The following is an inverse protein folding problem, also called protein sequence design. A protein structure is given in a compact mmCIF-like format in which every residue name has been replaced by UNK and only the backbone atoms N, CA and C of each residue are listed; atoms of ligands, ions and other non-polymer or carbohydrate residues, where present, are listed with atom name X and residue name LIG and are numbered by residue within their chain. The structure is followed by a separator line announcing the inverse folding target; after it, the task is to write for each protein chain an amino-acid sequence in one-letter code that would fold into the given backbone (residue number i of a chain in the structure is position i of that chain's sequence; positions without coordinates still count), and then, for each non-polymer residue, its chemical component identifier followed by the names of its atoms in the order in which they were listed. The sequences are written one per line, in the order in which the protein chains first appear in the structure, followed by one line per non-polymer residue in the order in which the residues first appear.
data_IF_971167195677
#
_entry.id   IF_971167195677
#
_cell.length_a   1.000
_cell.length_b   1.000
_cell.length_c   1.000
_cell.angle_alpha   90.00
_cell.angle_beta   90.00
_cell.angle_gamma   90.00
#
_symmetry.space_group_name_H-M   'P 1'
#
loop_
_entity.id
_entity.type
_entity.pdbx_description
1 polymer ?
#
# COMPACT_ATOMS: atom_id res chain seq x y z
N UNK A 1 -1.69 15.11 -16.44
CA UNK A 1 -0.39 15.71 -17.05
C UNK A 1 -0.40 17.06 -16.81
N UNK A 2 -1.35 17.98 -16.23
CA UNK A 2 -1.40 19.01 -16.04
C UNK A 2 -0.21 19.51 -14.52
N UNK A 3 -0.90 18.82 -13.67
CA UNK A 3 -0.32 18.84 -12.14
C UNK A 3 1.14 18.24 -12.27
N UNK A 4 1.47 17.25 -13.38
CA UNK A 4 3.04 16.60 -13.25
C UNK A 4 4.04 18.09 -13.62
N UNK A 5 2.97 18.54 -14.98
CA UNK A 5 4.09 19.67 -15.23
C UNK A 5 4.03 21.03 -14.45
N UNK A 6 3.31 20.90 -13.89
CA UNK A 6 3.39 21.72 -12.56
C UNK A 6 4.54 21.73 -11.62
N UNK A 7 4.52 20.70 -11.18
CA UNK A 7 5.46 20.42 -10.23
C UNK A 7 7.24 20.63 -10.78
N UNK A 8 7.48 19.74 -12.49
CA UNK A 8 8.10 20.39 -12.92
C UNK A 8 8.89 21.36 -13.19
N UNK A 9 8.13 22.32 -13.26
CA UNK A 9 8.69 23.70 -13.80
C UNK A 9 8.96 24.70 -12.03
N UNK A 10 8.25 23.80 -10.77
CA UNK A 10 8.80 24.07 -9.55
C UNK A 10 10.32 23.93 -9.58
N UNK A 11 10.91 22.82 -10.04
CA UNK A 11 12.19 22.70 -9.54
C UNK A 11 11.95 21.31 -9.28
N UNK A 12 13.79 20.74 -9.26
CA UNK A 12 14.26 19.61 -8.88
C UNK A 12 13.67 18.87 -7.46
N UNK A 13 13.74 19.98 -6.63
CA UNK A 13 12.97 19.25 -5.31
C UNK A 13 11.81 18.49 -5.54
N UNK A 14 10.96 18.57 -6.57
CA UNK A 14 9.78 17.77 -6.55
C UNK A 14 9.92 16.91 -7.73
N UNK A 15 11.44 15.94 -7.90
CA UNK A 15 10.96 15.36 -8.39
C UNK A 15 10.61 13.78 -8.29
N UNK A 16 10.73 13.67 -6.78
CA UNK A 16 9.69 12.39 -6.22
C UNK A 16 8.19 12.40 -6.84
N UNK A 17 7.53 14.10 -6.45
CA UNK A 17 6.50 13.97 -6.40
C UNK A 17 6.27 13.80 -8.11
N UNK A 18 6.87 14.21 -8.88
CA UNK A 18 6.67 14.18 -10.45
C UNK A 18 6.64 12.87 -10.82
N UNK A 19 7.76 11.66 -10.03
CA UNK A 19 8.22 10.84 -10.93
C UNK A 19 6.73 9.69 -10.26
N UNK A 20 5.93 10.07 -8.69
CA UNK A 20 5.28 9.48 -8.38
C UNK A 20 3.93 9.69 -9.20
N UNK A 21 3.62 11.13 -9.83
CA UNK A 21 2.75 11.33 -11.01
C UNK A 21 2.75 10.78 -12.32
N UNK A 22 3.63 10.09 -12.97
CA UNK A 22 4.03 9.75 -13.77
C UNK A 22 3.09 8.76 -13.77
N UNK A 23 2.63 8.01 -15.00
CA UNK A 23 1.82 7.07 -15.21
C UNK A 23 2.70 5.95 -15.95
N UNK A 24 3.58 5.72 -16.56
CA UNK A 24 4.43 4.63 -16.60
C UNK A 24 5.60 4.54 -15.33
N UNK A 25 6.16 5.23 -15.17
CA UNK A 25 7.19 5.89 -14.18
C UNK A 25 7.13 5.62 -12.95
N UNK A 26 6.07 5.95 -12.24
CA UNK A 26 5.75 5.67 -10.94
C UNK A 26 6.05 4.41 -10.62
N UNK A 27 6.68 4.47 -9.09
CA UNK A 27 6.95 3.39 -8.28
C UNK A 27 5.88 2.25 -8.80
N UNK A 28 4.53 2.50 -8.03
CA UNK A 28 3.43 1.28 -8.37
C UNK A 28 3.23 1.00 -9.98
N UNK A 29 3.19 1.80 -11.21
CA UNK A 29 3.25 1.64 -12.30
C UNK A 29 4.52 0.42 -12.55
N UNK A 30 5.57 0.81 -12.17
CA UNK A 30 6.88 -0.23 -12.54
C UNK A 30 6.50 -1.53 -11.87
N UNK A 31 6.26 -1.65 -10.58
CA UNK A 31 5.92 -2.77 -9.31
C UNK A 31 4.90 -3.89 -10.41
N UNK A 32 3.72 -2.73 -10.76
CA UNK A 32 3.05 -3.94 -11.37
C UNK A 32 3.45 -3.87 -12.71
N UNK A 33 4.14 -3.41 -13.58
CA UNK A 33 4.80 -4.13 -15.08
C UNK A 33 5.48 -4.82 -14.69
N UNK A 34 6.36 -5.06 -13.60
CA UNK A 34 7.57 -6.11 -12.92
C UNK A 34 6.78 -7.53 -12.65
N UNK A 35 5.81 -7.38 -11.89
CA UNK A 35 4.84 -8.42 -11.12
C UNK A 35 3.56 -9.06 -11.87
N UNK A 36 3.01 -8.35 -12.32
CA UNK A 36 1.38 -8.58 -13.22
C UNK A 36 1.49 -9.67 -14.16
N UNK A 37 2.61 -10.19 -14.30
CA UNK A 37 2.73 -11.50 -15.50
C UNK A 37 2.61 -12.54 -14.62
N UNK A 38 3.70 -12.38 -13.47
CA UNK A 38 3.29 -13.68 -12.49
C UNK A 38 2.27 -13.38 -11.80
N UNK A 39 1.45 -13.13 -11.72
CA UNK A 39 0.09 -13.37 -10.58
C UNK A 39 -0.58 -14.97 -11.42
N UNK A 40 -0.70 -16.29 -11.25
CA UNK A 40 -1.06 -16.80 -11.45
C UNK A 40 -2.40 -17.55 -10.36
N UNK A 41 -2.68 -17.28 -9.64
CA UNK A 41 -3.59 -17.62 -8.73
C UNK A 41 -4.03 -16.75 -7.80
N UNK A 42 -5.20 -16.65 -7.17
CA UNK A 42 -5.68 -15.36 -6.02
C UNK A 42 -4.90 -15.34 -5.36
N UNK A 43 -4.13 -16.76 -4.66
CA UNK A 43 -2.77 -16.42 -3.41
C UNK A 43 -1.61 -15.12 -3.91
N UNK A 44 -1.15 -15.36 -5.25
CA UNK A 44 -0.28 -14.46 -6.28
C UNK A 44 -0.73 -12.89 -6.07
N UNK A 45 -2.48 -13.00 -6.44
CA UNK A 45 -3.45 -11.51 -6.44
C UNK A 45 -2.77 -10.91 -5.02
N UNK A 46 -3.62 -11.83 -3.99
CA UNK A 46 -3.30 -11.46 -2.89
C UNK A 46 -1.95 -10.45 -2.10
N UNK A 47 -1.14 -11.55 -2.28
CA UNK A 47 0.48 -11.18 -2.04
C UNK A 47 0.89 -9.71 -2.88
N UNK A 48 0.34 -9.91 -4.37
CA UNK A 48 0.37 -8.48 -5.14
C UNK A 48 -0.09 -7.15 -4.32
N UNK A 49 -1.32 -7.41 -4.26
CA UNK A 49 -2.38 -5.83 -3.54
C UNK A 49 -1.86 -5.81 -2.18
N UNK A 50 -0.73 -6.97 -1.05
CA UNK A 50 -0.57 -6.37 0.15
C UNK A 50 0.96 -6.21 -0.29
N UNK A 51 1.89 -6.21 -1.60
CA UNK A 51 2.68 -5.89 -1.40
C UNK A 51 3.86 -4.40 -0.87
N UNK A 52 4.56 -4.76 0.51
CA UNK A 52 5.44 -3.31 0.12
C UNK A 52 6.81 -3.93 1.22
N UNK A 53 7.70 -3.51 0.25
CA UNK A 53 8.91 -4.68 0.50
C UNK A 53 10.13 -3.63 0.73
N UNK A 54 9.77 -2.00 0.75
CA UNK A 54 10.28 -1.34 0.50
C UNK A 54 11.71 -1.66 0.57
N UNK A 55 12.54 -1.94 1.54
CA UNK A 55 14.23 -2.20 1.93
C UNK A 55 14.70 -2.89 0.93
N UNK A 56 14.12 -3.68 -0.04
CA UNK A 56 14.83 -4.37 -0.95
C UNK A 56 14.08 -4.24 -2.62
N UNK A 57 13.09 -3.50 -2.36
CA UNK A 57 12.44 -3.42 -3.82
C UNK A 57 13.00 -2.08 -4.20
N UNK A 58 13.95 -2.13 -5.69
CA UNK A 58 14.34 -1.07 -6.63
C UNK A 58 13.52 0.05 -6.76
N UNK A 59 12.42 -0.01 -6.95
CA UNK A 59 11.74 0.58 -7.67
C UNK A 59 11.06 1.73 -6.51
N UNK A 60 11.14 1.37 -4.54
CA UNK A 60 10.36 1.54 -3.96
C UNK A 60 11.73 3.12 -3.24
N UNK A 61 12.96 3.17 -3.87
CA UNK A 61 13.78 4.15 -3.46
C UNK A 61 13.95 4.20 -2.10
N UNK A 62 13.66 2.58 -1.20
CA UNK A 62 13.67 2.98 0.31
C UNK A 62 12.72 3.40 1.07
N UNK A 63 11.59 3.52 0.37
CA UNK A 63 10.33 4.50 0.97
C UNK A 63 8.97 3.50 0.60
N UNK A 64 8.75 3.46 2.04
CA UNK A 64 7.13 2.90 2.66
C UNK A 64 5.98 3.04 1.75
N UNK A 65 6.31 4.00 1.12
CA UNK A 65 5.20 4.94 0.37
C UNK A 65 5.05 4.26 -0.86
N UNK A 66 6.21 4.32 -1.29
CA UNK A 66 6.42 4.18 -2.89
C UNK A 66 6.43 2.49 -2.97
N UNK A 67 5.24 1.87 -2.71
CA UNK A 67 5.00 0.45 -3.12
C UNK A 67 3.52 0.36 -3.63
N UNK A 68 3.20 -1.06 -3.41
CA UNK A 68 1.62 -1.29 -4.38
C UNK A 68 0.91 -1.05 -2.86
N UNK A 69 1.27 -1.61 -1.52
CA UNK A 69 0.16 -0.98 0.03
C UNK A 69 1.23 -0.31 0.56
N UNK A 70 1.08 1.19 0.22
CA UNK A 70 1.72 1.98 0.45
C UNK A 70 1.60 2.00 2.36
N UNK A 71 2.95 2.60 2.94
CA UNK A 71 2.41 2.59 4.47
C UNK A 71 3.34 3.76 4.81
N UNK A 72 2.68 4.72 5.56
CA UNK A 72 2.87 6.25 5.77
C UNK A 72 3.65 6.38 6.97
N UNK A 73 3.15 5.66 7.75
CA UNK A 73 3.80 5.41 9.05
C UNK A 73 5.04 4.97 9.34
N UNK A 74 5.91 4.45 7.97
CA UNK A 74 7.08 4.10 7.98
C UNK A 74 7.36 4.58 6.56
N UNK A 75 6.73 5.51 6.04
CA UNK A 75 7.39 6.21 5.11
C UNK A 75 9.08 7.29 5.27
N UNK A 76 9.69 7.79 4.47
CA UNK A 76 10.78 8.01 4.22
C UNK A 76 10.34 9.35 4.48
N UNK A 77 10.91 10.35 5.85
CA UNK A 77 10.37 11.78 5.54
C UNK A 77 9.59 11.68 6.79
N UNK A 78 8.37 12.32 6.75
CA UNK A 78 7.47 13.27 7.72
C UNK A 78 6.27 11.64 7.86
N UNK A 79 6.26 10.66 9.35
CA UNK A 79 5.50 10.21 9.26
C UNK A 79 4.01 10.44 9.26
N UNK A 80 2.83 9.63 8.60
CA UNK A 80 1.58 9.65 8.34
C UNK A 80 1.05 9.04 9.03
N UNK A 81 -0.52 9.29 9.18
CA UNK A 81 -1.63 7.97 9.51
C UNK A 81 -1.70 8.03 8.09
N UNK A 82 -1.90 7.55 7.19
CA UNK A 82 -1.91 7.14 5.74
C UNK A 82 -1.48 5.83 4.64
N UNK A 83 -1.95 5.67 4.12
CA UNK A 83 -1.60 4.06 3.15
C UNK A 83 -2.60 3.58 2.79
N UNK A 84 -2.43 2.16 2.19
CA UNK A 84 -3.07 1.16 2.02
C UNK A 84 -3.63 -0.02 3.55
N UNK A 85 -5.12 0.65 3.77
CA UNK A 85 -5.80 -0.32 4.61
C UNK A 85 -6.62 -1.05 4.74
N UNK A 86 -6.86 -1.90 3.52
CA UNK A 86 -7.61 -3.19 3.12
C UNK A 86 -6.79 -4.15 2.08
N UNK A 87 -7.55 -5.25 1.78
CA UNK A 87 -7.22 -5.68 0.69
C UNK A 87 -8.67 -6.34 0.01
N UNK A 88 -8.79 -6.53 -0.71
CA UNK A 88 -10.17 -7.45 -1.53
C UNK A 88 -9.55 -8.39 -2.70
N UNK A 89 -10.38 -9.34 -2.83
CA UNK A 89 -9.84 -10.27 -4.09
C UNK A 89 -11.15 -11.01 -4.49
N UNK A 90 -11.30 -11.28 -5.16
CA UNK A 90 -12.51 -12.50 -6.04
C UNK A 90 -11.97 -13.08 -7.26
N UNK A 91 -12.74 -13.83 -7.10
CA UNK A 91 -12.74 -14.83 -8.42
C UNK A 91 -14.00 -14.72 -9.11
N UNK A 92 -14.29 -15.56 -10.49
CA UNK A 92 -14.95 -15.61 -11.19
C UNK A 92 -16.47 -16.41 -10.49
N UNK A 93 -15.94 -17.73 -9.88
CA UNK A 93 -16.87 -18.49 -9.04
C UNK A 93 -16.68 -18.29 -7.78
N UNK A 94 -15.57 -17.47 -6.76
CA UNK A 94 -16.29 -16.59 -5.99
C UNK A 94 -17.46 -15.09 -5.74
N UNK A 95 -17.11 -14.65 -7.16
CA UNK A 95 -18.38 -13.74 -7.41
C UNK A 95 -19.81 -14.25 -7.73
N UNK A 96 -19.57 -15.37 -8.38
CA UNK A 96 -21.24 -15.90 -8.47
C UNK A 96 -22.14 -16.42 -7.23
N UNK A 97 -21.18 -16.37 -6.19
CA UNK A 97 -22.26 -16.86 -4.98
C UNK A 97 -21.75 -15.61 -3.86
N UNK A 98 -21.43 -14.20 -4.55
CA UNK A 98 -20.81 -13.08 -3.42
C UNK A 98 -19.79 -13.18 -2.57
N UNK A 99 -18.86 -13.97 -3.11
CA UNK A 99 -18.00 -13.68 -1.77
C UNK A 99 -16.58 -13.62 -2.05
N UNK A 100 -15.71 -12.79 -1.54
CA UNK A 100 -14.60 -12.53 -1.80
C UNK A 100 -13.70 -12.40 -0.48
N UNK A 101 -12.28 -12.66 -0.62
CA UNK A 101 -11.27 -12.73 0.18
C UNK A 101 -11.15 -11.07 0.78
N UNK A 102 -11.12 -11.13 2.02
CA UNK A 102 -10.40 -9.26 2.51
C UNK A 102 -9.56 -9.32 3.45
N UNK A 103 -8.83 -8.65 3.87
CA UNK A 103 -7.95 -8.27 5.00
C UNK A 103 -8.02 -6.91 5.08
N UNK A 104 -8.22 -6.39 6.58
CA UNK A 104 -8.33 -5.39 6.50
C UNK A 104 -7.21 -4.74 7.90
N UNK A 105 -6.62 -3.48 7.85
CA UNK A 105 -5.54 -3.19 7.82
C UNK A 105 -4.19 -2.67 6.90
N UNK A 106 -3.38 -1.69 7.47
CA UNK A 106 -2.06 -1.97 6.78
C UNK A 106 -1.18 -3.18 6.73
N UNK A 107 -0.81 -3.29 5.58
CA UNK A 107 0.38 -4.65 5.64
C UNK A 107 1.52 -4.89 6.17
N UNK A 108 1.73 -6.05 6.61
CA UNK A 108 2.44 -7.18 7.38
C UNK A 108 3.27 -7.44 6.77
N UNK A 109 2.72 -7.44 5.15
CA UNK A 109 3.59 -8.43 4.32
C UNK A 109 5.32 -8.27 4.26
N UNK A 110 6.35 -9.15 3.37
CA UNK A 110 7.20 -8.43 3.21
C UNK A 110 8.65 -8.30 4.19
N UNK A 111 8.02 -8.85 5.25
CA UNK A 111 8.95 -8.41 6.59
C UNK A 111 8.73 -6.89 7.28
N UNK A 112 7.49 -6.60 6.89
CA UNK A 112 7.07 -5.26 7.56
C UNK A 112 6.17 -5.20 8.77
N UNK A 113 6.24 -4.50 9.66
CA UNK A 113 6.03 -4.94 10.95
C UNK A 113 4.59 -4.77 11.51
N UNK A 114 3.76 -5.37 11.92
CA UNK A 114 2.16 -4.96 11.95
C UNK A 114 2.26 -3.69 12.79
N UNK A 115 1.40 -2.91 11.93
CA UNK A 115 0.75 -1.49 12.54
C UNK A 115 0.48 -1.47 13.82
N UNK A 116 0.47 -0.28 14.82
CA UNK A 116 -0.01 -0.48 15.99
C UNK A 116 0.14 0.95 16.31
N UNK A 117 -1.04 1.80 16.64
CA UNK A 117 -1.29 3.03 17.16
C UNK A 117 -0.72 3.50 18.24
N UNK A 118 0.16 2.67 19.66
CA UNK A 118 0.83 2.96 20.03
C UNK A 118 2.48 3.56 19.82
N UNK A 119 2.74 2.59 18.56
CA UNK A 119 4.49 2.73 18.57
C UNK A 119 4.09 4.54 17.36
N UNK A 120 2.90 4.87 17.42
CA UNK A 120 2.87 6.60 16.73
C UNK A 120 2.19 7.47 17.31
N UNK A 121 2.65 7.87 18.43
CA UNK A 121 2.00 8.31 19.88
C UNK A 121 1.78 10.20 19.05
N UNK A 122 2.57 10.05 18.01
CA UNK A 122 2.64 11.59 17.04
C UNK A 122 1.85 11.63 16.15
N UNK A 123 1.10 10.49 15.76
CA UNK A 123 -0.14 10.32 14.72
C UNK A 123 -1.41 9.87 15.94
N UNK A 124 -1.29 9.75 16.92
CA UNK A 124 -2.48 10.04 18.01
C UNK A 124 -2.81 11.14 17.99
N UNK A 125 -2.07 11.87 17.39
CA UNK A 125 -3.03 13.65 17.59
C UNK A 125 -3.60 13.73 16.68
N UNK A 126 -3.39 13.11 15.25
CA UNK A 126 -4.49 13.09 14.51
C UNK A 126 -5.93 13.21 14.24
N UNK A 127 -6.20 12.11 15.05
CA UNK A 127 -7.54 11.91 15.75
C UNK A 127 -7.87 10.62 16.46
N UNK A 128 -8.54 10.35 17.15
CA UNK A 128 -9.00 9.43 17.86
C UNK A 128 -9.53 7.78 17.10
N UNK A 129 -9.00 6.89 17.50
CA UNK A 129 -9.60 5.91 16.79
C UNK A 129 -10.43 4.60 17.26
N UNK A 130 -11.59 5.38 18.15
CA UNK A 130 -12.16 5.00 18.91
C UNK A 130 -12.95 3.48 18.23
N UNK A 131 -13.00 2.20 18.69
CA UNK A 131 -13.44 0.98 18.73
C UNK A 131 -12.73 0.34 17.37
N UNK A 132 -11.18 0.88 16.76
CA UNK A 132 -10.35 0.21 16.14
C UNK A 132 -9.16 -0.74 17.06
N UNK A 133 -9.26 -1.83 16.73
CA UNK A 133 -7.65 -2.60 17.29
C UNK A 133 -6.43 -1.83 17.33
N UNK A 134 -5.88 -1.79 18.49
CA UNK A 134 -4.84 -0.92 18.41
C UNK A 134 -3.35 -1.62 17.48
N UNK A 135 -3.58 -3.12 17.40
CA UNK A 135 -2.66 -3.72 16.36
C UNK A 135 -3.47 -4.43 15.85
N UNK A 136 -3.06 -3.84 14.34
CA UNK A 136 -3.34 -4.22 13.43
C UNK A 136 -2.67 -5.84 12.50
N UNK A 137 -2.83 -6.93 12.99
CA UNK A 137 -2.01 -8.28 12.44
C UNK A 137 -3.28 -9.27 12.22
N UNK A 138 -3.79 -8.87 10.83
CA UNK A 138 -4.95 -9.48 10.33
C UNK A 138 -4.56 -10.25 8.98
N UNK A 139 -5.19 -11.65 8.83
CA UNK A 139 -5.22 -12.10 7.92
C UNK A 139 -6.02 -12.05 6.87
N UNK A 140 -6.06 -12.78 5.71
CA UNK A 140 -7.02 -12.75 4.74
C UNK A 140 -8.33 -13.76 5.51
N UNK A 141 -9.39 -13.31 4.92
CA UNK A 141 -10.57 -13.95 4.97
C UNK A 141 -11.73 -14.73 4.46
N UNK A 142 -12.29 -15.35 4.58
CA UNK A 142 -13.01 -15.63 3.43
C UNK A 142 -14.60 -14.79 4.15
N UNK A 143 -15.25 -14.13 3.11
CA UNK A 143 -16.64 -13.25 3.22
C UNK A 143 -17.33 -13.56 2.02
N UNK A 144 -18.81 -14.29 2.63
CA UNK A 144 -19.57 -14.47 1.94
C UNK A 144 -21.07 -14.18 2.77
N UNK A 145 -21.75 -14.66 2.24
CA UNK A 145 -23.79 -14.53 2.81
C UNK A 145 -23.74 -15.38 4.00
#
# INVERSE_FOLDING_TARGET
PAMRAAFEARGKQYDKVVRGLSYQVAPRAKIFRRDAGSVSNVTDLMRVLRYNAATNDTYSDGDAWSTICARGDLALGATVADGCIDGKVTTFAMAQGMAALAVNGPSSDGGTPAFDWSEFEELSVVGPHKGMPDVYSTQWSLHAP
#
